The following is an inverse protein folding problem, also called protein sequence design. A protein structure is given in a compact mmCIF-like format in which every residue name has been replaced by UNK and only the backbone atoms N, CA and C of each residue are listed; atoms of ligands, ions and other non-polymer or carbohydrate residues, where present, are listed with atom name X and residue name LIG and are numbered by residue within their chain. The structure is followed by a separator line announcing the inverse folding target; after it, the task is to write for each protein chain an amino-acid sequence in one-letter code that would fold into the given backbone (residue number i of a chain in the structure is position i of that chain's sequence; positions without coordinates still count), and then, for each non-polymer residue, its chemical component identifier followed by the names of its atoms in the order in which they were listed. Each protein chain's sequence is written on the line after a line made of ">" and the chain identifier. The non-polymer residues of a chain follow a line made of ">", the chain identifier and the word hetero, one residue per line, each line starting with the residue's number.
data_IF_505518832787
#
_entry.id   IF_505518832787
#
_cell.length_a   1.000
_cell.length_b   1.000
_cell.length_c   1.000
_cell.angle_alpha   90.00
_cell.angle_beta   90.00
_cell.angle_gamma   90.00
#
_symmetry.space_group_name_H-M   'P 1'
#
loop_
_entity.id
_entity.type
_entity.pdbx_description
1 polymer ?
#
# COMPACT_ATOMS: atom_id res chain seq x y z
N UNK A 1 -37.59 -40.39 10.20
CA UNK A 1 -36.56 -40.55 8.35
C UNK A 1 -36.94 -39.72 7.92
N UNK A 2 -38.14 -39.07 7.07
CA UNK A 2 -38.38 -37.65 6.43
C UNK A 2 -37.64 -36.62 6.90
N UNK A 3 -38.41 -35.76 8.37
CA UNK A 3 -37.53 -34.81 8.70
C UNK A 3 -35.87 -34.40 8.75
N UNK A 4 -34.94 -35.67 8.97
CA UNK A 4 -33.62 -35.50 9.01
C UNK A 4 -33.42 -34.96 7.45
N UNK A 5 -34.49 -36.08 6.35
CA UNK A 5 -33.96 -35.93 5.07
C UNK A 5 -34.28 -34.70 4.58
N UNK A 6 -35.91 -33.95 4.64
CA UNK A 6 -35.77 -32.50 4.60
C UNK A 6 -35.17 -31.94 5.40
N UNK A 7 -34.23 -31.92 6.74
CA UNK A 7 -33.25 -31.01 6.77
C UNK A 7 -31.37 -31.13 5.83
N UNK A 8 -31.38 -32.43 5.36
CA UNK A 8 -30.30 -32.19 4.53
C UNK A 8 -30.41 -31.56 3.49
N UNK A 9 -31.73 -32.24 2.58
CA UNK A 9 -32.17 -31.43 1.08
C UNK A 9 -32.30 -29.70 1.11
N UNK A 10 -32.77 -29.01 2.44
CA UNK A 10 -32.43 -27.81 2.93
C UNK A 10 -31.42 -27.33 2.97
N UNK A 11 -30.55 -27.86 3.68
CA UNK A 11 -28.73 -27.88 3.42
C UNK A 11 -28.22 -27.87 2.45
N UNK A 12 -28.28 -28.63 1.30
CA UNK A 12 -27.50 -28.84 0.72
C UNK A 12 -28.04 -28.25 -0.86
N UNK A 13 -29.03 -27.63 -0.50
CA UNK A 13 -29.68 -26.70 -1.65
C UNK A 13 -30.17 -25.19 -1.79
N UNK A 14 -30.28 -24.90 -0.72
CA UNK A 14 -30.08 -23.59 -0.26
C UNK A 14 -29.29 -23.20 0.86
N UNK A 15 -29.21 -24.06 2.16
CA UNK A 15 -28.01 -23.06 2.72
C UNK A 15 -26.96 -22.75 2.80
N UNK A 16 -26.12 -23.78 2.31
CA UNK A 16 -24.68 -23.80 1.56
C UNK A 16 -24.79 -23.17 0.41
N UNK A 17 -25.73 -23.16 -0.65
CA UNK A 17 -25.17 -22.61 -1.42
C UNK A 17 -25.59 -21.15 -1.48
N UNK A 18 -26.03 -21.13 -0.98
CA UNK A 18 -26.72 -19.32 -0.45
C UNK A 18 -25.62 -18.17 0.26
N UNK A 19 -25.33 -19.49 1.19
CA UNK A 19 -24.36 -18.81 1.75
C UNK A 19 -22.69 -18.74 1.08
N UNK A 20 -22.32 -19.74 -0.13
CA UNK A 20 -21.49 -19.35 -1.24
C UNK A 20 -21.43 -18.58 -2.16
N UNK A 21 -22.63 -18.43 -2.18
CA UNK A 21 -22.37 -16.93 -3.52
C UNK A 21 -22.91 -15.69 -2.69
N UNK A 22 -23.61 -15.80 -1.28
CA UNK A 22 -23.69 -14.83 -0.69
C UNK A 22 -22.11 -13.71 -0.24
N UNK A 23 -21.25 -14.60 0.28
CA UNK A 23 -19.93 -14.87 0.47
C UNK A 23 -19.34 -14.35 -0.57
N UNK A 24 -19.28 -15.05 -1.64
CA UNK A 24 -18.58 -14.27 -2.72
C UNK A 24 -18.50 -12.93 -3.44
N UNK A 25 -19.85 -12.67 -3.60
CA UNK A 25 -20.49 -11.25 -3.20
C UNK A 25 -20.21 -10.15 -2.53
N UNK A 26 -20.53 -10.83 -1.11
CA UNK A 26 -19.60 -10.05 -0.18
C UNK A 26 -18.30 -9.74 -0.06
N UNK A 27 -17.26 -10.71 -0.65
CA UNK A 27 -15.66 -10.35 -0.99
C UNK A 27 -15.72 -9.54 -1.95
N UNK A 28 -16.37 -9.80 -3.16
CA UNK A 28 -16.05 -8.70 -4.43
C UNK A 28 -16.56 -7.45 -3.84
N UNK A 29 -17.80 -7.07 -3.27
CA UNK A 29 -17.82 -5.43 -2.33
C UNK A 29 -16.86 -5.03 -1.32
N UNK A 30 -16.29 -5.80 -0.66
CA UNK A 30 -15.44 -5.67 0.32
C UNK A 30 -13.98 -4.84 -0.76
N UNK A 31 -13.60 -5.57 -2.01
CA UNK A 31 -12.43 -5.37 -2.80
C UNK A 31 -12.39 -4.26 -3.57
N UNK A 32 -14.36 -3.64 -3.89
CA UNK A 32 -14.45 -2.34 -4.39
C UNK A 32 -14.19 -1.25 -3.48
N UNK A 33 -14.57 -1.67 -1.80
CA UNK A 33 -14.51 -0.62 -0.92
C UNK A 33 -13.57 -0.29 -0.20
N UNK A 34 -12.47 -0.84 -0.57
CA UNK A 34 -11.02 -1.50 0.02
C UNK A 34 -10.27 0.02 -1.26
N UNK A 35 -10.80 -0.48 -2.28
CA UNK A 35 -10.15 0.43 -3.61
C UNK A 35 -10.45 1.66 -3.58
N UNK A 36 -11.75 1.99 -3.61
CA UNK A 36 -12.07 3.43 -2.85
C UNK A 36 -12.02 3.93 -2.22
N UNK A 37 -11.36 3.27 -0.64
CA UNK A 37 -11.29 3.63 0.65
C UNK A 37 -9.49 4.14 0.70
N UNK A 38 -8.71 3.16 -0.17
CA UNK A 38 -6.96 3.42 -0.61
C UNK A 38 -7.14 5.07 -1.35
N UNK A 39 -8.13 5.08 -2.52
CA UNK A 39 -8.00 6.15 -3.32
C UNK A 39 -8.26 7.53 -2.56
N UNK A 40 -9.18 7.06 -2.13
CA UNK A 40 -9.78 8.21 -0.62
C UNK A 40 -8.65 8.91 -0.12
N UNK A 41 -7.48 8.16 0.72
CA UNK A 41 -6.63 8.52 1.58
C UNK A 41 -5.24 8.67 0.77
N UNK A 42 -5.32 7.87 -0.40
CA UNK A 42 -3.98 7.95 -1.09
C UNK A 42 -3.79 8.68 -2.54
N UNK A 43 -2.74 10.01 -2.07
CA UNK A 43 -2.81 10.46 -3.39
C UNK A 43 -1.37 9.81 -3.60
N UNK A 44 -1.68 8.32 -3.96
CA UNK A 44 -0.46 7.35 -4.47
C UNK A 44 0.10 7.85 -5.48
N UNK A 45 -0.33 8.87 -6.56
CA UNK A 45 0.93 9.15 -7.49
C UNK A 45 1.78 10.64 -6.85
N UNK A 46 1.66 10.99 -6.04
CA UNK A 46 2.58 11.55 -5.08
C UNK A 46 3.05 10.62 -3.68
N UNK A 47 2.64 9.20 -3.55
CA UNK A 47 3.37 8.62 -2.90
C UNK A 47 4.77 8.03 -3.02
N UNK A 48 4.77 7.33 -4.51
CA UNK A 48 5.09 7.27 -5.35
C UNK A 48 6.37 7.64 -5.51
N UNK A 49 6.56 9.39 -5.87
CA UNK A 49 7.41 10.25 -6.00
C UNK A 49 8.22 10.46 -4.79
N UNK A 50 7.41 10.36 -3.32
CA UNK A 50 7.62 10.97 -1.90
C UNK A 50 8.90 9.36 -1.94
N UNK A 51 8.54 8.35 -2.13
CA UNK A 51 9.50 7.09 -1.91
C UNK A 51 10.72 7.09 -2.79
N UNK A 52 10.45 7.55 -3.89
CA UNK A 52 11.86 7.96 -4.94
C UNK A 52 12.66 8.91 -3.79
N UNK A 53 12.20 9.84 -3.30
CA UNK A 53 12.95 11.25 -3.12
C UNK A 53 13.56 10.51 -1.60
N UNK A 54 13.35 9.55 -1.13
CA UNK A 54 13.61 9.40 0.58
C UNK A 54 14.66 8.07 0.09
N UNK A 55 14.16 7.28 -1.23
CA UNK A 55 15.57 6.02 -1.56
C UNK A 55 16.75 7.03 -1.96
N UNK A 56 17.10 7.73 -2.53
CA UNK A 56 18.12 8.45 -3.05
C UNK A 56 18.36 9.41 -1.38
N UNK A 57 17.86 10.33 -0.28
CA UNK A 57 18.26 10.54 0.89
C UNK A 57 18.75 9.21 1.30
N UNK A 58 18.33 8.30 1.70
CA UNK A 58 18.92 6.95 2.35
C UNK A 58 20.51 6.91 1.66
N UNK A 59 20.56 6.70 0.62
CA UNK A 59 21.55 6.01 -0.37
C UNK A 59 22.59 7.38 0.05
N UNK A 60 22.54 9.20 -0.02
CA UNK A 60 23.52 9.60 0.16
C UNK A 60 23.49 9.52 1.55
N UNK A 61 22.95 9.35 2.61
CA UNK A 61 22.92 9.18 4.19
C UNK A 61 24.49 8.17 4.27
N UNK A 62 24.12 7.09 3.99
CA UNK A 62 24.80 5.93 3.57
C UNK A 62 26.37 6.63 3.38
N UNK A 63 26.63 7.10 2.06
CA UNK A 63 27.43 7.51 1.06
C UNK A 63 28.28 8.47 2.34
N UNK A 64 27.65 9.71 2.71
CA UNK A 64 28.10 10.62 3.45
C UNK A 64 28.73 9.85 5.13
N UNK A 65 28.07 9.56 5.19
CA UNK A 65 28.22 8.62 6.78
C UNK A 65 29.86 7.61 6.28
N UNK A 66 29.82 6.82 5.13
CA UNK A 66 31.49 6.49 4.71
C UNK A 66 32.55 7.45 4.13
N UNK A 67 31.68 8.39 4.12
CA UNK A 67 33.11 9.41 4.04
C UNK A 67 33.55 10.65 5.78
N UNK A 68 32.53 9.86 6.82
CA UNK A 68 32.72 10.26 7.61
C UNK A 68 32.10 12.12 8.18
N UNK A 69 31.38 12.61 7.09
CA UNK A 69 30.62 13.77 7.35
C UNK A 69 29.28 13.17 8.40
N UNK A 70 29.46 13.77 9.16
CA UNK A 70 28.29 13.80 10.55
C UNK A 70 28.12 14.82 10.99
N UNK A 71 26.63 14.96 11.12
CA UNK A 71 26.64 16.35 11.44
C UNK A 71 26.10 16.51 13.35
N UNK A 72 27.28 15.94 13.63
CA UNK A 72 27.51 15.66 15.34
C UNK A 72 26.15 14.90 16.23
N UNK A 73 25.39 16.04 16.82
CA UNK A 73 24.13 15.51 17.12
C UNK A 73 22.88 15.17 16.24
N UNK A 74 22.70 15.83 14.97
CA UNK A 74 21.79 15.66 14.31
C UNK A 74 21.99 14.76 13.17
N UNK A 75 21.04 13.94 12.99
CA UNK A 75 20.89 12.72 11.71
C UNK A 75 21.61 13.43 10.46
N UNK A 76 22.59 13.08 10.13
CA UNK A 76 23.29 13.29 8.55
C UNK A 76 22.08 13.30 7.56
N UNK A 77 21.11 12.76 7.53
CA UNK A 77 19.93 12.63 6.90
C UNK A 77 19.48 13.93 6.61
N UNK A 78 20.01 15.13 7.37
CA UNK A 78 19.20 16.29 7.19
C UNK A 78 19.97 17.23 6.03
N UNK A 79 21.60 16.70 5.87
CA UNK A 79 22.10 17.21 5.07
C UNK A 79 21.91 16.76 3.64
N UNK A 80 21.21 15.45 3.76
CA UNK A 80 21.10 14.55 2.32
C UNK A 80 20.03 14.79 1.59
N UNK A 81 19.03 15.79 2.71
CA UNK A 81 17.48 16.34 2.08
C UNK A 81 17.43 17.34 1.09
N UNK A 82 17.99 18.33 1.24
CA UNK A 82 18.29 19.55 0.09
C UNK A 82 18.80 18.65 -1.27
N UNK A 83 19.77 17.68 -1.75
CA UNK A 83 20.33 16.76 -2.13
C UNK A 83 18.77 15.80 -3.35
N UNK A 84 18.22 15.26 -2.55
CA UNK A 84 17.26 14.32 -2.41
C UNK A 84 15.78 15.18 -3.25
N UNK A 85 15.72 15.90 -2.70
CA UNK A 85 14.89 16.90 -3.02
C UNK A 85 14.86 17.58 -4.65
N UNK A 86 16.57 17.71 -5.21
CA UNK A 86 17.02 17.69 -6.44
C UNK A 86 16.62 16.97 -7.31
N UNK A 87 17.05 15.89 -6.80
CA UNK A 87 16.98 14.40 -7.75
C UNK A 87 15.75 14.39 -7.90
N UNK A 88 14.33 14.43 -6.67
CA UNK A 88 12.80 14.51 -6.89
C UNK A 88 12.41 15.27 -8.12
N UNK A 89 13.29 16.66 -8.05
CA UNK A 89 12.33 17.30 -8.56
C UNK A 89 13.21 17.01 -10.40
N UNK A 90 13.82 16.83 -10.47
CA UNK A 90 14.81 16.37 -11.84
C UNK A 90 13.82 15.11 -12.23
N UNK A 91 13.58 14.25 -11.56
CA UNK A 91 12.58 13.12 -11.99
C UNK A 91 11.06 13.54 -12.28
N UNK A 92 10.52 13.78 -11.27
CA UNK A 92 9.30 14.88 -11.77
C UNK A 92 9.07 15.71 -13.21
N UNK A 93 10.51 16.27 -13.66
CA UNK A 93 10.38 17.56 -14.56
C UNK A 93 11.03 16.70 -15.83
N UNK A 94 11.32 14.98 -16.40
CA UNK A 94 11.99 14.17 -17.02
C UNK A 94 10.62 13.01 -17.60
N UNK A 95 10.35 12.06 -16.36
CA UNK A 95 9.12 11.39 -16.29
C UNK A 95 8.09 11.89 -15.86
N UNK A 96 7.54 12.46 -15.91
CA UNK A 96 5.81 13.42 -15.72
C UNK A 96 5.70 14.55 -16.69
#
# INVERSE_FOLDING_TARGET
>A
MDFINALIVLLNYTVIPALTYGSQLALGAIFVTLIYGILRFANFATGDMMSFGTMFAVLLTYYFQSKGISFGFLPTALLTIPFAVAMMIFYMLLFR
#
